data_IF_425332967343
#
_entry.id   IF_425332967343
#
_cell.length_a   1.000
_cell.length_b   1.000
_cell.length_c   1.000
_cell.angle_alpha   90.00
_cell.angle_beta   90.00
_cell.angle_gamma   90.00
#
_symmetry.space_group_name_H-M   'P 1'
#
loop_
_entity.id
_entity.type
_entity.pdbx_description
1 polymer ?
#
# COMPACT_ATOMS: atom_id res chain seq x y z
N UNK A 1 -30.07 60.60 43.18
CA UNK A 1 -28.90 59.70 43.11
C UNK A 1 -29.44 58.15 42.09
N UNK A 2 -28.79 58.57 41.04
CA UNK A 2 -29.16 57.50 39.83
C UNK A 2 -28.08 56.54 39.74
N UNK A 3 -27.82 55.35 39.85
CA UNK A 3 -27.07 54.39 40.05
C UNK A 3 -26.91 53.86 38.56
N UNK A 4 -25.83 54.31 37.50
CA UNK A 4 -25.25 53.89 36.35
C UNK A 4 -24.85 52.10 36.62
N UNK A 5 -25.44 51.18 36.28
CA UNK A 5 -25.09 49.96 36.59
C UNK A 5 -23.94 49.48 35.23
N UNK A 6 -22.59 49.49 34.80
CA UNK A 6 -21.97 48.91 33.85
C UNK A 6 -22.25 47.78 33.28
N UNK A 7 -22.97 47.69 32.24
CA UNK A 7 -23.19 46.43 31.54
C UNK A 7 -21.61 45.95 30.87
N UNK A 8 -21.11 45.02 31.62
CA UNK A 8 -19.69 44.35 31.31
C UNK A 8 -20.51 43.18 30.05
N UNK A 9 -20.14 43.66 28.51
CA UNK A 9 -20.27 42.58 27.53
C UNK A 9 -18.90 41.57 28.05
N UNK A 10 -19.15 40.19 28.01
CA UNK A 10 -18.27 39.48 28.31
C UNK A 10 -18.25 38.94 26.22
N UNK A 11 -17.05 39.16 25.88
CA UNK A 11 -16.64 38.60 24.51
C UNK A 11 -15.94 37.13 24.84
N UNK A 12 -17.50 36.58 24.62
CA UNK A 12 -16.87 35.44 24.19
C UNK A 12 -16.03 35.25 23.20
N UNK A 13 -14.53 34.74 23.19
CA UNK A 13 -13.52 34.57 22.20
C UNK A 13 -14.26 32.97 21.79
N UNK A 14 -15.38 33.15 21.11
CA UNK A 14 -15.32 31.84 19.82
C UNK A 14 -13.43 30.97 19.69
N UNK A 15 -13.12 30.33 20.48
CA UNK A 15 -11.90 29.49 20.31
C UNK A 15 -12.18 28.14 18.75
N UNK A 16 -12.35 28.80 17.61
CA UNK A 16 -12.52 28.16 16.14
C UNK A 16 -11.20 26.72 16.82
N UNK A 17 -11.78 25.76 17.31
CA UNK A 17 -10.73 24.58 17.22
C UNK A 17 -10.38 24.67 15.88
N UNK A 18 -9.02 24.49 16.03
CA UNK A 18 -7.56 24.77 15.19
C UNK A 18 -8.02 23.14 14.42
N UNK A 19 -8.28 23.08 13.45
CA UNK A 19 -8.17 22.09 12.79
C UNK A 19 -6.70 21.75 12.39
N UNK A 20 -6.31 20.24 12.77
CA UNK A 20 -5.11 19.71 12.47
C UNK A 20 -4.49 19.87 10.84
N UNK A 21 -4.02 20.97 10.95
CA UNK A 21 -3.21 21.11 9.21
C UNK A 21 -2.19 19.93 9.48
N UNK A 22 -2.32 18.97 8.44
CA UNK A 22 -1.30 17.66 8.33
C UNK A 22 -0.15 19.00 7.22
N UNK A 23 1.01 17.96 8.15
CA UNK A 23 2.06 19.19 6.99
C UNK A 23 2.45 17.44 6.20
N UNK A 24 3.54 18.09 4.57
CA UNK A 24 3.81 17.39 3.69
C UNK A 24 5.10 16.47 4.52
N UNK A 25 5.30 14.87 4.58
CA UNK A 25 6.06 14.38 5.18
C UNK A 25 6.61 13.51 4.11
N UNK A 26 6.18 13.33 2.89
CA UNK A 26 6.40 12.11 2.14
C UNK A 26 5.56 12.75 0.23
N UNK A 27 6.25 12.83 -0.91
CA UNK A 27 6.07 13.00 -1.96
C UNK A 27 6.49 12.05 -2.97
N UNK A 28 6.27 11.15 -3.43
CA UNK A 28 6.43 10.43 -4.87
C UNK A 28 5.87 10.34 -6.11
N UNK A 29 6.92 11.37 -6.85
CA UNK A 29 6.35 11.88 -8.27
C UNK A 29 7.23 11.68 -9.02
N UNK A 30 7.28 12.05 -10.39
CA UNK A 30 8.73 12.46 -11.27
C UNK A 30 9.38 11.33 -11.47
N UNK A 31 10.74 12.10 -11.95
CA UNK A 31 11.89 10.80 -11.97
C UNK A 31 12.12 10.27 -10.69
N UNK A 32 11.50 10.88 -9.97
CA UNK A 32 12.01 10.23 -7.97
C UNK A 32 10.53 9.30 -7.53
N UNK A 33 9.36 8.73 -8.38
CA UNK A 33 8.46 8.57 -8.16
C UNK A 33 8.72 7.39 -7.54
N UNK A 34 10.16 6.11 -8.01
CA UNK A 34 10.15 4.78 -7.30
C UNK A 34 11.51 5.00 -6.39
N UNK A 35 11.69 6.19 -6.17
CA UNK A 35 12.83 6.29 -5.18
C UNK A 35 11.81 6.03 -3.69
N UNK A 36 12.44 4.69 -2.95
CA UNK A 36 11.66 4.76 -1.45
C UNK A 36 11.27 3.74 -1.91
N UNK A 37 10.77 2.80 -2.67
CA UNK A 37 9.93 1.55 -3.05
C UNK A 37 10.87 0.81 -3.13
N UNK A 38 10.38 -0.53 -2.74
CA UNK A 38 11.10 -2.23 -2.73
C UNK A 38 10.26 -3.18 -3.69
N UNK A 39 11.11 -3.64 -5.10
CA UNK A 39 9.99 -4.31 -5.90
C UNK A 39 10.08 -5.46 -5.57
N UNK A 40 8.81 -6.41 -5.44
CA UNK A 40 8.47 -8.07 -4.42
C UNK A 40 9.66 -8.64 -4.98
N UNK A 41 9.73 -8.53 -6.31
CA UNK A 41 10.69 -9.73 -7.04
C UNK A 41 10.42 -11.60 -6.72
N UNK A 42 9.28 -11.63 -6.75
CA UNK A 42 8.82 -13.08 -6.23
C UNK A 42 7.22 -13.26 -7.31
N UNK A 43 6.76 -14.57 -7.04
CA UNK A 43 5.31 -15.07 -7.70
C UNK A 43 4.56 -14.69 -6.69
N UNK A 44 3.09 -14.33 -7.11
CA UNK A 44 2.09 -13.93 -6.11
C UNK A 44 1.88 -15.06 -5.16
N UNK A 45 2.39 -15.30 -3.97
CA UNK A 45 1.96 -16.27 -3.21
C UNK A 45 1.26 -16.01 -2.03
N UNK A 46 0.48 -14.70 -2.08
CA UNK A 46 -0.77 -14.17 -1.07
C UNK A 46 -1.97 -14.06 -1.39
N UNK A 47 -2.12 -13.76 -2.85
CA UNK A 47 -4.06 -13.85 -3.25
C UNK A 47 -3.70 -15.09 -4.67
N UNK A 48 -2.71 -16.10 -4.55
CA UNK A 48 -2.68 -16.81 -5.34
C UNK A 48 -2.56 -16.94 -7.30
N UNK A 49 -2.16 -15.54 -7.61
CA UNK A 49 -2.63 -14.84 -9.13
C UNK A 49 -1.59 -15.49 -10.01
N UNK A 50 -2.37 -15.47 -11.25
CA UNK A 50 -1.22 -16.14 -12.37
C UNK A 50 -0.02 -14.86 -12.81
N UNK A 51 0.38 -14.20 -11.78
CA UNK A 51 1.71 -13.79 -12.30
C UNK A 51 2.89 -13.86 -11.24
N UNK A 52 3.97 -13.71 -12.03
CA UNK A 52 5.07 -13.12 -11.57
C UNK A 52 5.51 -11.78 -11.55
N UNK A 53 6.20 -11.36 -10.18
CA UNK A 53 5.74 -10.15 -9.63
C UNK A 53 7.64 -10.22 -9.97
N UNK A 54 8.27 -9.27 -10.90
CA UNK A 54 9.68 -8.97 -11.76
C UNK A 54 10.27 -7.86 -10.57
N UNK A 55 11.78 -8.02 -10.94
CA UNK A 55 12.03 -7.58 -9.26
C UNK A 55 12.70 -5.50 -10.00
N UNK A 56 13.00 -4.72 -9.83
CA UNK A 56 13.19 -3.65 -10.45
C UNK A 56 14.06 -3.63 -11.69
N UNK A 57 15.05 -4.25 -11.71
CA UNK A 57 15.97 -4.56 -12.89
C UNK A 57 15.34 -4.88 -14.30
N UNK A 58 15.06 -6.23 -13.48
CA UNK A 58 13.56 -6.50 -15.05
C UNK A 58 12.43 -5.89 -15.40
N UNK A 59 11.73 -5.38 -14.50
CA UNK A 59 10.88 -4.68 -14.20
C UNK A 59 10.71 -3.12 -15.31
N UNK A 60 12.17 -2.40 -15.17
CA UNK A 60 13.06 -1.35 -16.01
C UNK A 60 13.30 -1.92 -17.48
N UNK A 61 14.08 -3.36 -17.56
CA UNK A 61 14.77 -3.49 -18.61
C UNK A 61 13.67 -3.34 -19.57
N UNK A 62 12.28 -4.49 -19.12
CA UNK A 62 10.91 -4.80 -19.97
C UNK A 62 10.17 -3.74 -19.98
N UNK A 63 10.24 -2.24 -19.65
CA UNK A 63 9.08 -1.43 -19.34
C UNK A 63 8.43 -1.41 -18.62
N UNK A 64 7.98 -2.35 -17.48
CA UNK A 64 6.97 -2.83 -16.76
C UNK A 64 6.51 -1.11 -15.37
N UNK A 65 7.73 -1.19 -15.41
CA UNK A 65 7.91 0.06 -14.63
C UNK A 65 8.64 1.12 -14.56
N UNK A 66 8.54 2.68 -14.92
CA UNK A 66 8.76 3.38 -15.26
C UNK A 66 8.34 4.75 -15.02
N UNK A 67 9.33 5.98 -16.05
CA UNK A 67 8.28 6.90 -15.43
C UNK A 67 8.18 7.94 -17.44
N UNK A 68 6.92 8.47 -17.35
CA UNK A 68 6.37 8.34 -18.86
C UNK A 68 7.22 9.97 -19.09
N UNK A 69 6.73 10.25 -20.65
CA UNK A 69 7.06 11.70 -20.65
C UNK A 69 6.45 12.94 -20.19
N UNK A 70 5.28 12.80 -19.85
CA UNK A 70 4.39 13.86 -18.75
C UNK A 70 4.68 13.39 -17.37
N UNK A 71 5.84 12.87 -17.18
CA UNK A 71 6.82 12.61 -15.59
C UNK A 71 5.38 11.77 -14.91
N UNK A 72 4.71 10.73 -15.25
CA UNK A 72 4.04 10.41 -14.77
C UNK A 72 4.95 8.90 -14.27
N UNK A 73 4.18 8.27 -12.94
CA UNK A 73 5.19 6.92 -13.26
C UNK A 73 3.89 5.52 -13.85
N UNK A 74 4.44 5.26 -14.67
CA UNK A 74 3.98 3.81 -15.27
C UNK A 74 4.25 2.50 -14.24
N UNK A 75 3.05 1.23 -14.07
CA UNK A 75 2.97 0.11 -13.81
C UNK A 75 2.22 -0.73 -14.23
N UNK A 76 2.84 -1.48 -15.09
CA UNK A 76 2.24 -2.53 -15.77
C UNK A 76 2.23 -3.89 -15.89
N UNK A 77 1.27 -4.58 -15.94
CA UNK A 77 1.41 -5.93 -16.78
C UNK A 77 2.08 -5.89 -18.39
N UNK A 78 3.11 -7.08 -18.29
CA UNK A 78 3.16 -7.86 -19.88
C UNK A 78 2.11 -7.74 -20.73
N UNK A 79 2.38 -6.84 -21.73
CA UNK A 79 1.05 -6.98 -22.65
C UNK A 79 2.23 -7.57 -23.96
N UNK A 80 3.49 -7.78 -24.23
CA UNK A 80 3.98 -7.94 -25.49
C UNK A 80 4.69 -9.35 -25.55
N UNK A 81 5.07 -9.99 -24.25
CA UNK A 81 5.52 -11.72 -24.14
C UNK A 81 4.02 -12.53 -24.66
N UNK A 82 5.09 -13.70 -25.48
CA UNK A 82 3.83 -15.16 -25.35
C UNK A 82 3.90 -15.57 -24.35
N UNK A 83 3.00 -16.04 -23.49
CA UNK A 83 3.49 -16.52 -22.33
C UNK A 83 2.77 -18.04 -22.43
N UNK A 84 3.60 -19.12 -22.06
CA UNK A 84 3.54 -20.63 -22.79
C UNK A 84 2.53 -21.07 -21.74
N UNK A 85 1.45 -22.45 -22.16
CA UNK A 85 1.05 -22.99 -20.70
C UNK A 85 1.97 -23.36 -19.41
N UNK A 86 1.27 -23.30 -18.69
CA UNK A 86 2.02 -23.14 -17.31
C UNK A 86 2.95 -22.57 -16.86
N UNK A 87 2.68 -21.66 -17.16
CA UNK A 87 3.50 -20.09 -17.25
C UNK A 87 2.59 -18.98 -16.57
N UNK A 88 3.54 -18.06 -15.99
CA UNK A 88 2.74 -16.59 -15.14
C UNK A 88 3.14 -15.85 -16.33
N UNK A 89 2.87 -14.37 -16.38
CA UNK A 89 2.29 -13.31 -16.98
C UNK A 89 3.14 -12.29 -16.05
N UNK A 90 4.35 -11.40 -16.61
CA UNK A 90 4.89 -10.52 -15.46
C UNK A 90 3.99 -9.12 -15.36
N UNK A 91 4.58 -9.22 -13.91
CA UNK A 91 3.93 -8.12 -13.67
C UNK A 91 4.73 -7.41 -12.40
N UNK A 92 4.05 -6.19 -11.97
CA UNK A 92 4.99 -5.75 -10.69
C UNK A 92 4.13 -5.67 -9.74
N UNK A 93 4.89 -5.34 -8.68
CA UNK A 93 3.97 -5.09 -7.03
C UNK A 93 5.27 -4.77 -6.18
N UNK A 94 5.34 -3.20 -5.92
CA UNK A 94 6.13 -2.48 -5.04
C UNK A 94 5.63 -2.11 -3.87
N UNK A 95 6.09 -1.79 -2.80
CA UNK A 95 6.13 -0.98 -1.33
C UNK A 95 7.05 -0.55 -0.90
N UNK A 96 6.42 0.55 -0.51
CA UNK A 96 7.38 1.28 0.55
C UNK A 96 8.00 1.42 1.11
N UNK A 97 9.19 1.88 1.48
CA UNK A 97 10.17 1.60 2.75
C UNK A 97 9.61 2.29 4.21
N UNK A 98 9.05 3.34 4.14
CA UNK A 98 8.79 4.04 4.45
C UNK A 98 7.13 3.75 5.16
N UNK A 99 6.69 3.77 6.53
CA UNK A 99 5.89 3.34 7.49
C UNK A 99 4.70 4.30 7.56
N UNK A 100 3.77 4.65 7.61
CA UNK A 100 2.83 6.00 7.76
C UNK A 100 2.07 6.05 8.94
N UNK A 101 2.45 6.86 9.88
CA UNK A 101 1.18 6.49 11.35
C UNK A 101 -0.40 7.03 11.46
N UNK A 102 -0.34 6.72 12.53
CA UNK A 102 -2.10 6.78 12.76
C UNK A 102 -2.06 8.84 12.99
N UNK A 103 -3.20 9.53 12.52
CA UNK A 103 -2.72 10.87 11.89
C UNK A 103 -1.86 11.25 10.70
N UNK A 104 -2.17 10.13 9.39
CA UNK A 104 -1.87 10.23 8.39
C UNK A 104 -2.63 10.68 7.50
N UNK A 105 -3.16 11.72 6.11
CA UNK A 105 -3.76 11.73 5.05
C UNK A 105 -2.80 11.50 3.85
N UNK A 106 -3.08 10.67 3.37
CA UNK A 106 -2.40 9.60 1.71
C UNK A 106 -3.02 10.64 1.16
N UNK A 107 -2.40 11.06 -0.24
CA UNK A 107 -3.24 11.36 -1.63
C UNK A 107 -2.75 10.37 -2.35
N UNK A 108 -3.50 9.78 -3.26
CA UNK A 108 -3.04 8.85 -4.67
C UNK A 108 -3.88 9.86 -5.61
N UNK A 109 -2.89 10.32 -6.50
CA UNK A 109 -3.33 11.26 -7.98
C UNK A 109 -3.33 10.14 -9.10
N UNK A 110 -4.29 9.63 -9.96
CA UNK A 110 -3.97 8.75 -11.30
C UNK A 110 -4.99 8.97 -12.22
N UNK A 111 -4.00 9.32 -13.58
CA UNK A 111 -4.96 9.68 -14.54
C UNK A 111 -5.08 8.20 -15.31
N UNK A 112 -5.05 7.20 -15.14
CA UNK A 112 -4.90 5.74 -15.35
C UNK A 112 -4.71 4.91 -14.39
N UNK A 113 -5.84 3.33 -14.23
CA UNK A 113 -6.39 3.02 -13.04
C UNK A 113 -6.15 1.39 -14.11
N UNK A 114 -5.20 0.48 -13.78
CA UNK A 114 -5.36 -0.72 -14.72
C UNK A 114 -7.36 -1.39 -14.47
N UNK A 115 -6.90 -1.58 -16.09
CA UNK A 115 -8.16 -3.01 -15.99
C UNK A 115 -8.70 -3.42 -17.13
N UNK A 116 -9.35 -4.59 -16.88
CA UNK A 116 -9.46 -5.89 -18.19
C UNK A 116 -10.24 -6.93 -17.67
N UNK A 117 -10.33 -7.76 -18.10
CA UNK A 117 -10.56 -9.63 -18.44
C UNK A 117 -9.12 -9.81 -17.23
N UNK A 118 -9.38 -10.70 -16.04
CA UNK A 118 -7.84 -11.40 -15.05
C UNK A 118 -7.82 -10.15 -14.23
N UNK A 119 -7.38 -8.82 -14.68
CA UNK A 119 -6.81 -7.74 -13.66
C UNK A 119 -7.36 -7.85 -12.95
N UNK A 120 -6.54 -7.76 -11.73
CA UNK A 120 -6.40 -7.13 -10.15
C UNK A 120 -5.52 -6.34 -10.18
N UNK A 121 -6.13 -5.16 -10.22
CA UNK A 121 -5.16 -3.99 -9.28
C UNK A 121 -5.33 -3.48 -8.16
N UNK A 122 -4.69 -3.06 -7.30
CA UNK A 122 -4.67 -2.55 -5.82
C UNK A 122 -3.71 -1.43 -5.70
N UNK A 123 -4.38 0.10 -5.07
CA UNK A 123 -3.68 0.58 -4.29
C UNK A 123 -4.04 0.14 -2.69
N UNK A 124 -3.25 -0.02 -1.68
CA UNK A 124 -3.93 -0.27 -0.29
C UNK A 124 -2.53 -0.61 0.17
N UNK A 125 -3.12 -0.67 1.99
CA UNK A 125 -2.01 -0.28 2.57
C UNK A 125 -2.02 -1.21 3.35
N UNK A 126 -0.57 -1.22 4.74
CA UNK A 126 -0.56 -2.85 5.39
C UNK A 126 0.39 -2.23 6.91
N UNK A 127 -0.36 -3.10 7.76
CA UNK A 127 0.79 -3.27 8.76
C UNK A 127 2.25 -4.17 8.75
N UNK A 128 3.41 -4.18 9.71
CA UNK A 128 3.85 -5.18 9.79
C UNK A 128 3.25 -6.52 10.27
N UNK A 129 3.80 -7.29 9.40
CA UNK A 129 3.31 -8.70 9.94
C UNK A 129 2.24 -9.04 9.60
N UNK A 130 1.90 -8.51 7.82
CA UNK A 130 0.59 -8.83 7.80
C UNK A 130 -0.04 -10.02 7.74
N UNK A 131 -1.26 -10.37 7.96
CA UNK A 131 -2.24 -9.22 8.00
C UNK A 131 -2.59 -8.82 9.81
N UNK A 132 -1.65 -8.87 10.56
CA UNK A 132 -1.32 -8.26 11.97
C UNK A 132 -0.73 -6.57 11.62
N UNK A 133 -2.08 -5.89 11.83
CA UNK A 133 -1.57 -4.95 12.31
C UNK A 133 -2.75 -3.71 11.14
N UNK A 134 -3.44 -4.58 10.61
CA UNK A 134 -4.13 -4.01 9.66
C UNK A 134 -4.40 -3.75 8.10
N UNK A 135 -5.20 -4.04 7.18
CA UNK A 135 -4.75 -3.40 5.86
C UNK A 135 -6.25 -2.28 5.20
N UNK A 136 -5.79 -1.61 4.39
CA UNK A 136 -7.19 -0.70 3.79
C UNK A 136 -6.68 -0.40 2.66
N UNK A 137 -7.95 -1.19 2.01
CA UNK A 137 -7.29 -0.87 0.50
C UNK A 137 -8.20 0.36 -0.19
N UNK A 138 -7.75 1.33 -0.78
CA UNK A 138 -7.80 2.81 -1.05
C UNK A 138 -8.38 2.60 -2.99
N UNK A 139 -7.58 1.38 -3.37
CA UNK A 139 -8.31 1.10 -4.27
C UNK A 139 -8.19 -0.13 -4.96
N UNK A 140 -9.14 -0.70 -5.19
CA UNK A 140 -9.67 -2.32 -5.51
C UNK A 140 -10.61 -2.94 -6.46
N UNK A 141 -10.35 -3.36 -7.62
CA UNK A 141 -11.40 -3.91 -8.07
C UNK A 141 -10.22 -4.72 -8.97
N UNK A 142 -12.14 -6.03 -9.77
CA UNK A 142 -11.36 -6.71 -10.44
C UNK A 142 -12.35 -6.84 -11.76
N UNK A 143 -11.13 -7.52 -13.09
CA UNK A 143 -12.11 -7.97 -14.15
C UNK A 143 -12.41 -6.25 -15.12
N UNK A 144 -13.83 -6.55 -15.42
CA UNK A 144 -14.38 -5.44 -15.88
C UNK A 144 -15.43 -4.75 -14.89
N UNK A 145 -15.23 -4.78 -13.93
CA UNK A 145 -15.74 -3.86 -12.43
C UNK A 145 -16.17 -2.29 -12.89
N UNK A 146 -17.25 -1.47 -12.36
CA UNK A 146 -17.32 -0.77 -13.24
C UNK A 146 -17.82 0.61 -12.04
N UNK A 147 -16.63 0.22 -11.14
CA UNK A 147 -16.91 0.96 -9.83
C UNK A 147 -15.66 0.46 -8.37
N UNK A 148 -15.22 1.12 -7.67
CA UNK A 148 -13.85 0.82 -7.17
C UNK A 148 -14.71 0.10 -5.98
N UNK A 149 -13.92 -0.62 -5.50
CA UNK A 149 -14.24 -1.09 -3.84
C UNK A 149 -13.28 -0.99 -2.91
N UNK A 150 -13.64 0.05 -1.47
CA UNK A 150 -12.63 0.05 -0.81
C UNK A 150 -13.10 -0.74 0.48
N UNK A 151 -12.04 -1.15 1.21
CA UNK A 151 -12.30 -2.44 2.14
C UNK A 151 -11.09 -1.87 3.63
N UNK A 152 -11.12 -2.13 4.64
CA UNK A 152 -10.78 -2.97 5.58
C UNK A 152 -10.62 -4.06 6.12
N UNK A 153 -9.56 -4.98 6.43
CA UNK A 153 -9.34 -5.90 7.40
C UNK A 153 -8.78 -5.97 8.09
N UNK A 154 -8.85 -6.91 9.28
CA UNK A 154 -8.19 -6.36 10.41
C UNK A 154 -8.09 -7.95 11.35
N UNK A 155 -7.84 -7.69 12.71
CA UNK A 155 -7.77 -8.45 13.35
C UNK A 155 -8.95 -9.01 14.24
N UNK A 156 -9.57 -9.98 14.43
CA UNK A 156 -10.44 -10.29 15.06
C UNK A 156 -11.41 -9.60 16.46
N UNK A 157 -12.49 -8.66 15.99
CA UNK A 157 -13.13 -8.10 17.06
C UNK A 157 -13.18 -6.31 16.23
N UNK A 158 -12.80 -6.16 15.49
CA UNK A 158 -13.56 -4.79 15.18
C UNK A 158 -14.92 -5.00 14.05
N UNK A 159 -16.34 -4.31 14.22
CA UNK A 159 -17.05 -4.63 13.52
C UNK A 159 -17.59 -3.42 12.95
N UNK A 160 -17.96 -2.70 11.65
CA UNK A 160 -18.32 -1.52 10.74
C UNK A 160 -19.73 -1.79 10.48
N UNK A 161 -20.68 -1.01 10.82
CA UNK A 161 -22.13 -1.12 10.48
C UNK A 161 -22.56 -2.54 10.69
N UNK A 162 -22.44 -3.44 11.57
CA UNK A 162 -22.63 -4.41 11.95
C UNK A 162 -21.67 -5.83 11.03
N UNK A 163 -20.92 -5.49 10.10
CA UNK A 163 -19.88 -6.72 9.53
C UNK A 163 -18.88 -6.74 10.37
N UNK A 164 -17.89 -8.22 10.90
CA UNK A 164 -16.95 -8.57 11.49
C UNK A 164 -15.95 -7.94 10.50
N UNK A 165 -14.98 -7.23 10.06
CA UNK A 165 -14.03 -6.54 9.16
C UNK A 165 -12.41 -7.35 9.46
N UNK A 166 -12.66 -8.80 10.26
CA UNK A 166 -11.56 -9.79 10.13
C UNK A 166 -12.25 -11.09 9.49
N UNK A 167 -13.19 -10.83 8.88
CA UNK A 167 -13.57 -11.97 7.87
C UNK A 167 -13.97 -12.05 6.49
N UNK A 168 -14.13 -12.81 5.71
CA UNK A 168 -14.19 -12.86 4.32
C UNK A 168 -13.82 -11.53 3.75
N UNK A 169 -14.40 -10.68 2.95
CA UNK A 169 -13.89 -9.41 2.03
C UNK A 169 -13.21 -8.26 3.09
N UNK A 170 -13.97 -8.91 4.70
CA UNK A 170 -13.57 -7.41 5.49
C UNK A 170 -14.96 -6.45 5.51
N UNK A 171 -14.65 -5.10 5.90
CA UNK A 171 -15.70 -3.85 5.84
C UNK A 171 -15.41 -3.25 4.46
N UNK A 172 -16.38 -3.79 3.22
CA UNK A 172 -16.12 -3.38 2.22
C UNK A 172 -17.55 -1.77 1.98
N UNK A 173 -17.15 -0.91 1.28
CA UNK A 173 -17.49 0.11 0.52
C UNK A 173 -17.44 0.11 -0.90
N UNK A 174 -18.47 0.27 -1.58
CA UNK A 174 -18.36 0.16 -3.13
C UNK A 174 -18.67 1.49 -3.32
N UNK A 175 -18.01 2.11 -3.91
CA UNK A 175 -17.88 3.69 -4.44
C UNK A 175 -19.77 3.98 -6.07
N UNK A 176 -20.13 5.12 -5.53
CA UNK A 176 -21.50 5.41 -5.97
C UNK A 176 -20.78 5.88 -7.43
N UNK A 177 -19.90 7.12 -7.57
CA UNK A 177 -19.63 7.47 -8.51
C UNK A 177 -19.24 6.59 -9.61
N UNK A 178 -19.80 6.16 -11.19
CA UNK A 178 -19.89 5.20 -12.21
C UNK A 178 -17.97 5.40 -12.65
N UNK A 179 -17.20 6.76 -12.66
CA UNK A 179 -16.24 6.76 -13.14
C UNK A 179 -15.60 6.45 -11.71
N UNK A 180 -15.18 6.01 -11.33
CA UNK A 180 -14.18 5.23 -9.91
C UNK A 180 -13.35 4.37 -10.51
N UNK A 181 -13.23 3.40 -11.24
CA UNK A 181 -12.57 2.17 -11.59
C UNK A 181 -13.43 2.29 -13.63
N UNK A 182 -12.27 1.36 -13.81
CA UNK A 182 -12.57 0.91 -15.47
C UNK A 182 -12.32 2.06 -16.52
N UNK A 183 -12.93 1.57 -17.46
CA UNK A 183 -12.81 2.53 -18.62
C UNK A 183 -12.90 4.20 -18.14
N UNK A 184 -14.03 3.91 -17.94
CA UNK A 184 -14.72 5.23 -17.01
C UNK A 184 -14.17 6.04 -16.89
N UNK A 185 -12.95 5.29 -15.52
CA UNK A 185 -12.28 6.87 -14.96
C UNK A 185 -11.18 7.03 -15.65
N UNK A 186 -10.55 6.25 -16.77
CA UNK A 186 -10.01 6.79 -17.53
C UNK A 186 -10.16 7.63 -18.65
N UNK A 187 -11.20 7.53 -19.55
CA UNK A 187 -12.02 8.22 -20.14
C UNK A 187 -12.37 10.15 -19.40
N UNK A 188 -12.78 9.84 -17.80
CA UNK A 188 -12.57 11.26 -17.18
C UNK A 188 -11.42 11.74 -16.75
N UNK A 189 -10.27 11.57 -17.65
CA UNK A 189 -8.49 12.22 -17.01
C UNK A 189 -8.28 11.38 -15.91
N UNK A 190 -8.93 10.28 -15.20
CA UNK A 190 -8.95 9.69 -13.79
C UNK A 190 -9.22 10.87 -12.63
N UNK A 191 -8.50 10.91 -11.34
CA UNK A 191 -9.19 11.03 -10.36
C UNK A 191 -8.30 10.90 -9.00
N UNK A 192 -8.26 11.43 -8.14
CA UNK A 192 -7.17 11.45 -6.71
C UNK A 192 -8.26 10.59 -5.50
N UNK A 193 -7.86 9.85 -4.77
CA UNK A 193 -8.28 9.37 -3.77
C UNK A 193 -7.68 10.13 -2.43
N UNK A 194 -8.09 10.09 -1.55
CA UNK A 194 -7.60 10.92 -0.24
C UNK A 194 -8.23 9.79 0.68
N UNK A 195 -6.99 9.47 1.79
CA UNK A 195 -7.14 8.28 2.81
C UNK A 195 -6.70 9.04 3.91
N UNK A 196 -7.78 9.19 4.76
CA UNK A 196 -7.63 9.83 6.06
C UNK A 196 -7.34 8.64 7.30
N UNK A 197 -6.07 8.27 7.90
CA UNK A 197 -5.55 7.67 8.17
C UNK A 197 -5.49 7.75 10.14
N UNK A 198 -6.40 8.29 10.72
CA UNK A 198 -6.69 9.27 12.07
C UNK A 198 -7.19 8.14 12.91
N UNK A 199 -7.55 8.45 14.05
CA UNK A 199 -8.59 8.15 15.13
C UNK A 199 -9.61 8.89 15.74
N UNK A 200 -9.04 10.84 15.21
CA UNK A 200 -10.10 11.83 15.69
C UNK A 200 -10.81 12.09 14.60
N UNK A 201 -11.76 12.81 15.28
CA UNK A 201 -13.12 13.47 14.47
C UNK A 201 -14.08 12.82 13.55
N UNK A 202 -15.45 13.37 13.16
CA UNK A 202 -16.26 12.37 12.62
C UNK A 202 -15.64 11.32 11.20
N UNK A 203 -14.78 12.05 10.38
CA UNK A 203 -14.51 10.98 9.10
C UNK A 203 -12.79 10.71 9.26
N UNK A 204 -12.34 10.05 10.54
CA UNK A 204 -10.84 9.94 11.08
C UNK A 204 -10.51 8.79 10.18
N UNK A 205 -11.06 7.63 9.96
CA UNK A 205 -10.28 6.74 9.17
C UNK A 205 -12.06 6.87 7.91
N UNK A 206 -11.61 7.71 7.15
CA UNK A 206 -12.48 7.33 5.98
C UNK A 206 -11.69 7.88 4.68
N UNK A 207 -12.07 7.13 3.57
CA UNK A 207 -11.67 7.26 1.85
C UNK A 207 -12.27 8.24 1.31
N UNK A 208 -12.00 9.36 0.40
CA UNK A 208 -12.59 10.30 -0.61
C UNK A 208 -12.29 9.33 -1.96
N UNK A 209 -13.36 9.74 -3.48
CA UNK A 209 -12.91 9.84 -4.35
C UNK A 209 -13.46 10.89 -5.01
N UNK A 210 -12.19 11.98 -6.01
CA UNK A 210 -12.94 12.95 -6.74
C UNK A 210 -12.58 12.21 -7.58
N UNK A 211 -13.32 12.43 -9.10
CA UNK A 211 -13.05 12.23 -10.20
C UNK A 211 -11.98 13.56 -10.85
N UNK A 212 -11.54 13.67 -11.97
CA UNK A 212 -10.36 14.81 -12.09
C UNK A 212 -10.93 16.09 -12.22
N UNK A 213 -12.58 16.58 -12.88
CA UNK A 213 -12.81 17.86 -13.08
C UNK A 213 -13.25 18.33 -11.55
N UNK A 214 -13.69 17.26 -10.32
CA UNK A 214 -14.04 17.54 -9.04
C UNK A 214 -13.28 17.87 -8.08
N UNK A 215 -12.06 17.24 -8.17
CA UNK A 215 -10.84 17.22 -7.28
C UNK A 215 -11.17 18.95 -6.65
N UNK A 216 -11.22 18.68 -5.07
CA UNK A 216 -11.21 20.21 -4.36
C UNK A 216 -10.23 21.17 -4.30
N UNK A 217 -10.04 22.24 -4.47
CA UNK A 217 -8.60 22.92 -4.69
C UNK A 217 -7.71 22.69 -3.37
N UNK A 218 -7.94 22.87 -2.30
CA UNK A 218 -7.31 22.20 -1.13
C UNK A 218 -6.30 21.05 -1.30
N UNK A 219 -7.23 19.98 -2.59
CA UNK A 219 -6.16 19.03 -2.75
C UNK A 219 -5.26 19.14 -3.64
N UNK A 220 -5.84 19.74 -5.05
CA UNK A 220 -4.72 20.46 -6.00
C UNK A 220 -3.89 21.18 -5.61
N UNK A 221 -3.74 22.12 -4.71
CA UNK A 221 -2.61 22.81 -3.94
C UNK A 221 -2.07 22.42 -3.02
N UNK A 222 -2.16 21.34 -2.40
CA UNK A 222 -1.11 20.81 -1.55
C UNK A 222 -0.25 20.28 -1.78
N UNK A 223 0.72 21.03 -1.69
CA UNK A 223 2.36 21.34 -1.74
C UNK A 223 3.40 21.21 -0.14
N UNK A 224 2.48 21.19 1.05
CA UNK A 224 3.20 21.62 2.41
C UNK A 224 2.24 21.18 3.14
N UNK A 225 1.06 21.70 2.73
CA UNK A 225 0.11 21.09 4.01
C UNK A 225 -1.05 21.00 3.50
N UNK A 226 -2.14 20.24 3.92
CA UNK A 226 -3.37 19.57 3.16
C UNK A 226 -4.14 19.92 4.79
N UNK A 227 -5.51 20.35 4.55
CA UNK A 227 -6.80 20.26 5.15
C UNK A 227 -8.17 20.08 4.90
N UNK A 228 -8.56 18.48 5.11
CA UNK A 228 -9.60 18.42 5.34
C UNK A 228 -11.25 18.53 5.93
N UNK A 229 -11.10 19.84 6.38
CA UNK A 229 -12.19 20.42 6.73
C UNK A 229 -13.56 20.81 5.70
N UNK A 230 -12.84 21.08 4.41
CA UNK A 230 -13.87 21.03 3.39
C UNK A 230 -14.27 20.14 2.56
N UNK A 231 -13.78 18.97 2.44
CA UNK A 231 -13.73 17.75 1.70
C UNK A 231 -15.52 16.94 1.83
N UNK A 232 -16.13 17.81 2.68
CA UNK A 232 -17.87 16.79 2.62
C UNK A 232 -17.67 15.89 2.69
N UNK A 233 -18.59 14.90 2.51
CA UNK A 233 -18.85 13.38 2.77
C UNK A 233 -17.95 12.78 2.22
N UNK A 234 -17.16 11.57 2.94
CA UNK A 234 -16.42 11.01 2.41
C UNK A 234 -16.99 9.69 1.25
N UNK A 235 -16.29 8.77 0.66
CA UNK A 235 -16.75 7.92 -0.41
C UNK A 235 -16.89 6.29 0.73
N UNK A 236 -16.11 6.19 1.72
CA UNK A 236 -16.04 4.96 2.55
C UNK A 236 -15.57 5.87 3.47
N UNK A 237 -16.63 5.72 4.58
CA UNK A 237 -16.21 5.86 6.74
C UNK A 237 -16.19 4.55 7.38
N UNK A 238 -15.09 4.59 7.99
CA UNK A 238 -14.86 3.46 8.95
C UNK A 238 -14.58 3.90 10.41
N UNK A 239 -15.48 4.39 11.00
CA UNK A 239 -15.57 5.44 12.15
C UNK A 239 -14.94 4.52 13.19
N UNK A 240 -13.84 5.12 13.90
CA UNK A 240 -13.41 4.97 15.34
C UNK A 240 -14.25 4.88 16.23
N UNK A 241 -14.53 3.58 16.68
CA UNK A 241 -16.33 3.71 18.07
C UNK A 241 -15.40 2.21 18.63
N UNK A 242 -16.27 2.31 19.75
CA UNK A 242 -16.07 1.15 20.69
C UNK A 242 -16.22 -0.47 19.84
N UNK A 243 -17.01 -0.17 18.85
CA UNK A 243 -16.79 -1.54 18.23
C UNK A 243 -15.71 -2.08 17.26
N UNK A 244 -15.09 -0.79 16.71
CA UNK A 244 -13.72 -1.10 16.12
C UNK A 244 -13.00 0.41 16.33
N UNK A 245 -12.28 -0.05 17.35
CA UNK A 245 -11.04 1.13 17.64
C UNK A 245 -9.87 1.18 16.54
N UNK A 246 -9.54 2.11 15.97
CA UNK A 246 -8.64 1.61 15.10
C UNK A 246 -7.24 1.83 15.36
N UNK A 247 -6.93 2.32 16.31
CA UNK A 247 -5.50 2.47 16.93
C UNK A 247 -5.16 1.12 17.97
N UNK A 248 -6.25 0.09 18.08
CA UNK A 248 -6.26 -1.40 18.49
C UNK A 248 -5.54 -2.45 17.29
N UNK A 249 -6.27 -2.22 16.20
CA UNK A 249 -6.58 -3.12 14.60
C UNK A 249 -5.64 -2.15 13.88
N UNK A 250 -5.01 -1.06 13.81
CA UNK A 250 -4.35 -0.57 13.19
C UNK A 250 -2.81 -0.23 13.28
N UNK A 251 -1.61 -0.53 12.86
CA UNK A 251 -0.79 -0.13 13.20
C UNK A 251 0.32 1.16 12.33
N UNK A 252 1.28 1.54 12.57
CA UNK A 252 1.61 2.14 10.86
C UNK A 252 1.70 1.45 9.61
N UNK A 253 1.30 2.22 8.60
CA UNK A 253 0.61 1.34 7.58
C UNK A 253 1.77 1.50 6.41
N UNK A 254 2.25 0.54 5.71
CA UNK A 254 3.09 0.55 4.56
C UNK A 254 2.05 0.56 3.33
N UNK A 255 2.42 1.17 1.98
CA UNK A 255 1.38 1.73 0.85
C UNK A 255 2.55 0.26 -0.10
N UNK A 256 1.17 -0.30 -0.81
CA UNK A 256 1.48 -1.26 -1.49
C UNK A 256 0.90 -1.03 -3.08
N UNK A 257 1.42 -1.03 -4.05
CA UNK A 257 0.88 -0.77 -5.38
C UNK A 257 1.20 -2.41 -6.23
N UNK A 258 -0.07 -2.82 -6.73
CA UNK A 258 0.63 -4.27 -7.47
C UNK A 258 -0.75 -4.29 -8.41
N UNK A 259 -0.75 -5.19 -9.59
CA UNK A 259 -1.55 -5.76 -10.73
C UNK A 259 -1.69 -7.09 -10.50
N UNK A 260 -2.22 -7.69 -9.35
CA UNK A 260 -1.91 -9.41 -9.92
C UNK A 260 -3.38 -9.66 -11.23
N UNK A 261 -3.32 -11.12 -11.26
CA UNK A 261 -4.24 -11.57 -12.32
C UNK A 261 -4.56 -13.00 -12.02
N UNK A 262 -6.23 -13.04 -12.34
CA UNK A 262 -6.31 -14.53 -11.88
C UNK A 262 -6.62 -14.04 -10.33
N UNK A 263 -6.48 -15.14 -9.51
CA UNK A 263 -6.22 -15.60 -8.51
C UNK A 263 -7.43 -15.60 -7.77
N UNK A 264 -7.47 -15.66 -6.33
CA UNK A 264 -8.46 -16.27 -5.20
C UNK A 264 -9.67 -15.25 -5.61
N UNK A 265 -9.83 -14.09 -6.10
CA UNK A 265 -11.28 -12.75 -6.29
C UNK A 265 -11.18 -12.73 -8.16
N UNK A 266 -10.27 -12.10 -9.02
CA UNK A 266 -10.79 -12.62 -10.67
C UNK A 266 -10.82 -13.25 -11.34
N UNK A 267 -9.87 -14.90 -10.73
CA UNK A 267 -10.15 -15.69 -11.56
C UNK A 267 -11.19 -16.77 -10.94
N UNK A 268 -11.87 -16.44 -9.53
CA UNK A 268 -12.97 -17.25 -8.90
C UNK A 268 -14.31 -17.32 -10.54
N UNK A 269 -14.49 -18.45 -10.53
CA UNK A 269 -15.56 -18.52 -11.97
C UNK A 269 -16.19 -17.62 -11.61
N UNK A 270 -17.80 -17.54 -10.86
CA UNK A 270 -18.57 -16.45 -10.85
C UNK A 270 -18.32 -15.71 -10.82
N UNK A 271 -17.07 -14.92 -10.44
CA UNK A 271 -16.70 -13.35 -10.66
C UNK A 271 -16.16 -12.79 -11.66
N UNK A 272 -15.21 -13.81 -12.17
CA UNK A 272 -14.92 -14.05 -14.02
C UNK A 272 -16.03 -14.10 -14.97
N UNK A 273 -16.88 -14.94 -14.90
CA UNK A 273 -18.20 -15.15 -15.50
C UNK A 273 -19.17 -13.44 -15.45
N UNK A 274 -19.06 -12.90 -14.24
CA UNK A 274 -20.39 -11.58 -14.34
C UNK A 274 -19.59 -10.29 -15.31
N UNK A 275 -18.51 -10.47 -15.33
CA UNK A 275 -18.04 -9.49 -16.40
C UNK A 275 -16.99 -9.25 -17.31
N UNK A 276 -16.58 -10.67 -17.57
CA UNK A 276 -15.53 -11.18 -18.57
C UNK A 276 -16.19 -12.40 -19.33
N UNK A 277 -17.13 -12.36 -20.13
CA UNK A 277 -17.45 -13.30 -21.78
C UNK A 277 -16.36 -14.45 -22.11
N UNK A 278 -17.12 -15.33 -21.56
CA UNK A 278 -16.06 -16.62 -22.39
C UNK A 278 -16.95 -17.18 -23.60
N UNK A 279 -16.48 -18.00 -24.00
CA UNK A 279 -16.68 -18.86 -25.07
C UNK A 279 -17.38 -20.26 -24.06
N UNK A 280 -18.35 -21.03 -23.82
CA UNK A 280 -18.27 -22.05 -23.17
C UNK A 280 -18.95 -21.78 -21.57
N UNK A 281 -18.71 -23.08 -21.14
CA UNK A 281 -18.69 -23.25 -19.20
C UNK A 281 -17.48 -22.70 -18.57
N UNK A 282 -17.60 -21.52 -17.85
CA UNK A 282 -16.81 -20.73 -17.27
C UNK A 282 -16.50 -22.15 -16.08
N UNK A 283 -15.01 -22.25 -15.51
CA UNK A 283 -14.50 -23.16 -14.55
C UNK A 283 -13.23 -22.43 -14.21
N UNK A 284 -12.70 -22.64 -13.48
CA UNK A 284 -11.46 -22.27 -12.60
C UNK A 284 -10.38 -21.98 -13.32
N UNK A 285 -10.40 -22.71 -14.19
CA UNK A 285 -8.89 -22.47 -15.61
C UNK A 285 -9.69 -21.25 -16.63
N UNK A 286 -10.44 -21.18 -16.72
CA UNK A 286 -11.04 -20.24 -17.96
C UNK A 286 -10.19 -18.85 -17.62
N UNK A 287 -10.08 -18.14 -16.41
CA UNK A 287 -9.65 -16.94 -16.54
C UNK A 287 -8.09 -16.93 -16.85
N UNK A 288 -6.89 -18.04 -16.16
CA UNK A 288 -5.86 -18.20 -17.12
C UNK A 288 -5.81 -18.58 -18.52
N UNK A 289 -6.49 -19.44 -18.66
CA UNK A 289 -6.20 -20.24 -20.08
C UNK A 289 -7.09 -18.78 -21.26
N UNK A 290 -8.07 -18.27 -21.28
CA UNK A 290 -8.34 -17.09 -21.74
C UNK A 290 -8.14 -15.64 -21.49
N UNK A 291 -6.63 -15.28 -21.21
CA UNK A 291 -6.28 -13.89 -20.81
C UNK A 291 -4.74 -13.98 -19.96
N UNK A 292 -4.32 -15.43 -19.56
CA UNK A 292 -2.68 -15.27 -19.12
C UNK A 292 -1.84 -15.81 -19.95
N UNK A 293 -1.98 -16.96 -20.63
CA UNK A 293 -1.29 -17.31 -21.65
C UNK A 293 -1.44 -17.09 -23.21
N UNK A 294 -0.60 -17.29 -24.08
CA UNK A 294 -0.77 -16.14 -25.64
C UNK A 294 -0.11 -15.41 -25.33
N UNK A 295 -0.34 -14.23 -26.07
CA UNK A 295 -0.29 -12.55 -25.94
C UNK A 295 -0.99 -12.15 -24.76
N UNK A 296 -2.25 -12.70 -24.66
CA UNK A 296 -3.22 -11.57 -23.11
C UNK A 296 -3.64 -10.41 -24.13
N UNK A 297 -4.74 -10.10 -23.52
CA UNK A 297 -4.74 -8.89 -24.00
C UNK A 297 -4.65 -7.76 -22.85
N UNK A 298 -3.52 -6.53 -22.11
CA UNK A 298 -3.22 -6.01 -21.00
C UNK A 298 -3.19 -4.51 -21.56
N UNK A 299 -3.56 -4.33 -22.75
CA UNK A 299 -3.19 -2.73 -23.15
C UNK A 299 -3.80 -1.53 -22.41
N UNK A 300 -4.55 -1.95 -21.33
CA UNK A 300 -5.44 -1.09 -20.42
C UNK A 300 -4.54 -1.82 -19.09
N UNK A 301 -3.96 -2.64 -18.84
CA UNK A 301 -3.40 -3.23 -17.38
C UNK A 301 -2.21 -2.05 -17.09
N UNK A 302 -2.31 -1.07 -16.90
CA UNK A 302 -1.41 -0.53 -16.16
C UNK A 302 -2.30 0.94 -15.24
N UNK A 303 -0.70 1.26 -14.20
CA UNK A 303 -1.13 3.02 -13.87
C UNK A 303 -0.57 3.53 -14.60
N UNK A 304 -0.96 4.59 -14.40
CA UNK A 304 -0.74 6.12 -14.69
C UNK A 304 -0.46 6.90 -13.27
N UNK A 305 0.33 7.23 -12.83
CA UNK A 305 -0.14 7.81 -11.57
C UNK A 305 1.13 9.32 -11.18
N UNK A 306 0.03 10.26 -10.93
CA UNK A 306 0.50 11.92 -11.08
C UNK A 306 1.64 12.06 -9.85
N UNK A 307 1.13 11.61 -8.55
CA UNK A 307 1.77 11.54 -7.14
C UNK A 307 1.09 10.50 -6.29
N UNK A 308 1.95 10.08 -5.45
CA UNK A 308 1.26 9.63 -4.11
C UNK A 308 1.96 10.88 -2.92
N UNK A 309 1.18 11.44 -2.19
CA UNK A 309 1.34 12.10 -0.71
C UNK A 309 1.22 11.54 0.30
N UNK A 310 2.01 11.68 1.19
CA UNK A 310 1.96 11.70 2.70
C UNK A 310 1.78 13.05 3.16
N UNK A 311 0.89 13.41 3.93
CA UNK A 311 0.53 14.53 4.94
C UNK A 311 0.28 14.31 6.19
N UNK A 312 0.64 14.39 7.63
CA UNK A 312 0.96 14.19 8.58
C UNK A 312 0.68 15.07 10.26
N UNK A 313 0.07 15.14 11.29
CA UNK A 313 0.22 15.81 11.54
C UNK A 313 0.94 15.51 13.15
N UNK A 314 1.72 14.15 12.78
CA UNK A 314 2.54 13.72 13.08
C UNK A 314 4.13 14.46 13.00
N UNK A 315 5.56 14.13 13.24
CA UNK A 315 6.75 15.07 12.50
C UNK A 315 7.51 13.94 11.90
N UNK A 316 7.27 12.70 12.07
CA UNK A 316 8.30 11.55 11.52
C UNK A 316 7.45 10.46 10.87
N UNK A 317 7.70 10.27 10.05
CA UNK A 317 7.65 8.68 9.17
C UNK A 317 8.38 7.55 10.16
N UNK A 318 7.95 6.00 9.77
CA UNK A 318 8.70 5.43 10.77
C UNK A 318 9.51 4.47 9.43
N UNK A 319 10.35 3.58 9.64
CA UNK A 319 11.23 2.71 9.07
C UNK A 319 11.56 1.71 9.83
N UNK A 320 11.35 0.05 8.87
CA UNK A 320 11.25 -1.23 9.66
C UNK A 320 12.78 -1.27 10.00
N UNK A 321 12.87 -2.31 11.15
CA UNK A 321 14.65 -2.32 11.57
C UNK A 321 14.31 -3.87 12.27
N UNK A 322 15.30 -4.48 12.00
CA UNK A 322 15.12 -5.97 12.67
C UNK A 322 15.65 -6.14 13.85
N UNK A 323 14.67 -6.31 14.89
CA UNK A 323 15.30 -6.72 16.48
C UNK A 323 14.50 -7.90 16.57
N UNK A 324 16.17 -8.59 16.39
CA UNK A 324 15.66 -10.18 16.73
C UNK A 324 14.88 -10.95 15.73
N UNK A 325 13.81 -11.74 16.17
CA UNK A 325 13.13 -12.13 14.74
C UNK A 325 11.88 -11.65 14.82
N UNK A 326 11.77 -10.48 15.02
CA UNK A 326 10.26 -9.48 14.59
C UNK A 326 10.84 -8.13 14.25
N UNK A 327 9.81 -7.57 13.18
CA UNK A 327 10.05 -5.96 12.15
C UNK A 327 9.73 -4.92 13.47
N UNK A 328 10.66 -4.39 13.59
CA UNK A 328 10.14 -3.15 14.68
C UNK A 328 10.23 -1.88 14.04
N UNK A 329 9.46 -0.95 14.08
CA UNK A 329 9.35 0.31 13.48
C UNK A 329 10.33 1.68 14.13
N UNK A 330 11.09 1.91 13.98
CA UNK A 330 11.87 3.64 14.59
C UNK A 330 11.17 4.65 13.53
N UNK A 331 11.60 6.27 14.58
CA UNK A 331 11.61 7.36 14.01
C UNK A 331 12.41 7.32 12.71
N UNK A 332 11.76 7.98 11.49
CA UNK A 332 13.18 8.21 10.46
C UNK A 332 13.79 9.49 10.98
N UNK A 333 14.37 9.98 11.90
CA UNK A 333 14.79 10.94 12.16
C UNK A 333 15.79 11.26 10.91
N UNK A 334 15.17 12.51 10.09
CA UNK A 334 15.99 13.31 9.06
C UNK A 334 17.88 13.72 9.48
N UNK A 335 18.46 12.29 8.51
CA UNK A 335 19.67 12.41 9.07
C UNK A 335 20.48 13.84 7.99
N UNK A 336 20.21 15.21 8.64
CA UNK A 336 20.66 16.67 7.75
C UNK A 336 22.13 16.29 8.92
N UNK A 337 23.34 16.52 7.73
CA UNK A 337 24.70 16.37 8.23
C UNK A 337 25.40 15.07 8.75
N UNK A 338 26.47 15.11 7.55
CA UNK A 338 27.92 14.34 8.11
C UNK A 338 28.73 15.36 8.86
N UNK A 339 28.73 14.99 10.16
CA UNK A 339 29.23 15.50 10.99
C UNK A 339 31.01 14.41 10.74
N UNK A 340 31.48 15.25 10.45
CA UNK A 340 33.32 14.73 10.58
C UNK A 340 33.93 13.93 11.29
N UNK A 341 34.43 12.64 11.97
CA UNK A 341 34.74 12.48 13.22
C UNK A 341 36.05 13.15 13.13
N UNK A 342 36.19 14.02 14.15
CA UNK A 342 37.36 14.98 14.67
C UNK A 342 38.02 13.99 15.58
N UNK A 343 39.07 13.30 14.77
CA UNK A 343 39.53 11.96 16.13
C UNK A 343 40.35 13.16 17.15
N UNK A 344 40.27 13.33 18.09
CA UNK A 344 41.15 13.45 18.87
C UNK A 344 41.70 12.42 19.87
N UNK A 345 43.25 13.13 19.68
CA UNK A 345 44.57 12.78 19.78
C UNK A 345 44.66 12.67 21.38
N UNK A 346 44.20 11.04 21.62
CA UNK A 346 44.65 10.50 23.45
C UNK A 346 45.90 9.90 24.10
N UNK A 347 47.23 10.95 23.50
CA UNK A 347 48.59 9.92 24.15
C UNK A 347 48.58 9.32 25.46
N UNK A 348 48.44 7.77 25.36
CA UNK A 348 49.07 7.00 26.95
C UNK A 348 50.08 6.06 25.85
N UNK A 349 51.10 6.35 26.81
CA UNK A 349 52.67 5.55 26.56
C UNK A 349 52.90 4.10 26.98
N UNK A 350 53.52 3.56 26.19
CA UNK A 350 54.00 2.08 27.07
C UNK A 350 53.82 1.66 27.95
N UNK A 351 54.09 0.16 27.56
CA UNK A 351 55.44 -0.34 27.19
C UNK A 351 54.94 -2.08 26.91
N UNK A 352 56.44 -1.84 26.12
CA UNK A 352 57.30 -3.32 25.21
C UNK A 352 57.26 -4.90 25.62
N UNK A 353 56.80 -5.71 25.22
CA UNK A 353 58.09 -6.81 25.01
C UNK A 353 57.67 -7.79 23.95
N UNK A 354 58.72 -8.23 23.40
CA UNK A 354 59.20 -8.95 21.71
C UNK A 354 58.88 -10.40 21.95
N UNK A 355 59.16 -10.81 20.72
CA UNK A 355 59.30 -12.37 20.41
C UNK A 355 57.84 -13.33 19.49
N UNK A 356 57.78 -13.54 18.75
CA UNK A 356 59.17 -13.70 17.46
C UNK A 356 58.37 -14.31 16.27
N UNK A 357 59.29 -14.49 15.63
CA UNK A 357 58.39 -15.19 14.01
C UNK A 357 58.54 -16.76 13.88
N UNK A 358 57.56 -17.36 13.04
CA UNK A 358 57.41 -18.77 12.13
C UNK A 358 56.39 -18.64 11.62
N UNK A 359 56.60 -19.23 9.97
CA UNK A 359 56.17 -19.73 9.04
C UNK A 359 55.49 -21.27 9.46
N UNK A 360 54.52 -21.61 8.76
CA UNK A 360 54.55 -23.38 8.84
C UNK A 360 53.17 -23.15 8.40
N UNK A 361 53.20 -23.88 6.71
CA UNK A 361 52.72 -24.82 6.14
C UNK A 361 52.03 -25.49 7.17
N UNK A 362 50.35 -26.00 6.74
CA UNK A 362 50.03 -27.61 7.34
C UNK A 362 48.44 -27.80 6.56
N UNK A 363 48.45 -28.32 5.73
CA UNK A 363 47.10 -29.07 5.28
C UNK A 363 46.89 -30.11 5.98
N UNK A 364 45.59 -30.37 6.52
CA UNK A 364 45.27 -31.45 6.95
C UNK A 364 43.48 -31.98 6.35
N UNK A 365 43.14 -33.12 5.90
CA UNK A 365 42.19 -33.69 4.68
C UNK A 365 40.83 -33.64 5.43
N UNK A 366 40.10 -34.15 4.92
CA UNK A 366 38.52 -34.18 5.10
C UNK A 366 37.92 -35.25 5.34
N UNK A 367 37.22 -35.11 5.96
CA UNK A 367 35.75 -36.09 6.51
C UNK A 367 34.91 -35.96 7.14
N UNK A 368 33.78 -36.78 7.59
CA UNK A 368 31.84 -35.98 7.00
C UNK A 368 31.27 -35.82 8.54
N UNK A 369 30.75 -34.95 8.71
CA UNK A 369 29.72 -35.21 10.22
C UNK A 369 28.37 -34.68 9.54
N UNK A 370 27.86 -35.63 9.52
CA UNK A 370 26.07 -36.08 10.04
C UNK A 370 24.97 -34.65 9.79
N UNK A 371 24.40 -34.52 9.11
CA UNK A 371 23.06 -33.80 8.92
C UNK A 371 21.84 -34.15 9.51
N UNK A 372 21.70 -33.96 10.86
CA UNK A 372 20.61 -34.15 11.31
C UNK A 372 19.17 -33.12 11.21
N UNK A 373 18.24 -33.78 10.28
CA UNK A 373 17.12 -33.69 9.98
C UNK A 373 15.82 -32.58 11.01
N UNK A 374 15.91 -31.39 10.81
CA UNK A 374 14.45 -31.44 11.57
C UNK A 374 13.25 -30.91 10.64
N UNK A 375 12.12 -32.10 10.93
CA UNK A 375 11.23 -31.88 10.51
C UNK A 375 10.24 -30.96 11.68
N UNK A 376 10.02 -29.88 10.80
CA UNK A 376 8.65 -29.29 11.50
C UNK A 376 7.63 -29.07 11.39
N UNK A 377 6.76 -29.92 11.02
CA UNK A 377 5.12 -30.01 10.21
C UNK A 377 4.71 -28.79 10.34
N UNK A 378 3.95 -28.11 9.22
CA UNK A 378 3.00 -27.43 8.77
C UNK A 378 1.73 -28.46 8.63
N UNK A 379 0.72 -27.61 9.98
CA UNK A 379 -0.41 -28.19 10.24
C UNK A 379 -1.60 -27.29 9.05
N UNK A 380 -1.79 -27.67 8.14
CA UNK A 380 -2.89 -27.71 7.09
C UNK A 380 -4.35 -27.22 8.26
N UNK A 381 -5.06 -25.86 8.14
CA UNK A 381 -6.47 -26.39 8.53
C UNK A 381 -7.22 -25.60 7.47
N UNK A 382 -7.60 -26.86 6.72
CA UNK A 382 -8.51 -26.74 5.78
C UNK A 382 -10.17 -26.25 6.63
N UNK A 383 -10.35 -25.20 6.14
CA UNK A 383 -12.31 -25.08 6.78
C UNK A 383 -13.07 -24.98 5.29
N UNK A 384 -13.64 -26.54 4.91
CA UNK A 384 -14.69 -26.34 4.27
C UNK A 384 -15.86 -25.46 4.93
N UNK A 385 -16.76 -24.76 4.70
CA UNK A 385 -18.11 -25.07 4.45
C UNK A 385 -19.14 -24.73 3.06
N UNK A 386 -19.71 -25.68 2.75
CA UNK A 386 -21.07 -25.33 1.65
C UNK A 386 -22.17 -24.93 2.28
N UNK A 387 -22.85 -24.50 1.47
CA UNK A 387 -24.42 -24.04 2.01
C UNK A 387 -24.74 -23.27 3.25
N UNK A 388 -25.37 -22.08 2.81
CA UNK A 388 -26.80 -21.40 2.94
C UNK A 388 -26.58 -20.00 1.95
#
# INVERSE_FOLDING_TARGET
MRSAIPLASALFAATTPAFAAYNLIKEYQGSSFFSGWEFYGNYDNLTNGDVTYVNQANATASKLAYVNDAGHAIIKVDDTSVVQWNYKRNSVRIETLDYFPIGTILLFDAVHVPYGCSVWPSFWTKGPNWPAGGEIDVLEAVNLMTANQMAIHTSTGCTVSGTDCSQGSGCTVMEKQANSYGQAFATAGGGVWATQFDTTGINSHSIWFWSRNNIPDSVKSATSMIDPSSWGTPSAAYPSDSSCDIANFFTPQQLVLDVTLCGDWAGAASIYEQTCGVQGQVNASSCYLDNVINQGNYSSAYFEISYVKAFTSAADTFVPTISGASTVLVSATASGTAASSSSTSGSGKSNSTSTGSGSGNGAVEVAPGVYVAVLAGSLLSLFTWAMI
#
